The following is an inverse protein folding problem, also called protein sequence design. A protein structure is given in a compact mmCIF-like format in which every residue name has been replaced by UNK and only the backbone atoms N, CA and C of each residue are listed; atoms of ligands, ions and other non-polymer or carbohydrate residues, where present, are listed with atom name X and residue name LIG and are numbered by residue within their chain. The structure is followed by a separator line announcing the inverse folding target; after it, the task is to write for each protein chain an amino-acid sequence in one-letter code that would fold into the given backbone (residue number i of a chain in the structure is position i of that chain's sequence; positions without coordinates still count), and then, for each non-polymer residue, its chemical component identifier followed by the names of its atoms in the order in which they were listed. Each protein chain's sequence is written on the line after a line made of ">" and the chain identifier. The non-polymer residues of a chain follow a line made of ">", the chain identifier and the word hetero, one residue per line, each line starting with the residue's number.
data_IF_068423739480
#
_entry.id   IF_068423739480
#
_cell.length_a   1.000
_cell.length_b   1.000
_cell.length_c   1.000
_cell.angle_alpha   90.00
_cell.angle_beta   90.00
_cell.angle_gamma   90.00
#
_symmetry.space_group_name_H-M   'P 1'
#
loop_
_entity.id
_entity.type
_entity.pdbx_description
1 polymer ?
#
# COMPACT_ATOMS: atom_id res chain seq x y z
N UNK A 1 58.70 -13.25 45.80
CA UNK A 1 58.60 -12.09 45.00
C UNK A 1 57.26 -12.52 44.31
N UNK A 2 56.16 -12.34 44.28
CA UNK A 2 54.77 -13.24 44.01
C UNK A 2 53.46 -12.68 42.51
N UNK A 3 54.73 -13.84 41.43
CA UNK A 3 54.30 -13.43 40.10
C UNK A 3 52.65 -13.60 40.42
N UNK A 4 51.73 -12.49 40.33
CA UNK A 4 50.21 -12.42 39.96
C UNK A 4 49.80 -13.32 39.24
N UNK A 5 49.20 -14.02 38.60
CA UNK A 5 48.68 -14.62 37.52
C UNK A 5 47.69 -13.70 36.48
N UNK A 6 48.32 -13.17 35.83
CA UNK A 6 47.43 -12.19 35.00
C UNK A 6 46.02 -12.93 34.41
N UNK A 7 44.96 -12.77 34.39
CA UNK A 7 43.86 -12.99 34.50
C UNK A 7 43.65 -13.50 32.91
N UNK A 8 42.97 -14.35 32.42
CA UNK A 8 43.44 -14.85 31.13
C UNK A 8 42.02 -13.77 30.25
N UNK A 9 42.36 -13.36 29.13
CA UNK A 9 41.60 -11.93 28.28
C UNK A 9 40.80 -12.56 27.79
N UNK A 10 39.55 -11.86 28.30
CA UNK A 10 38.04 -12.05 27.92
C UNK A 10 38.07 -12.33 26.06
N UNK A 11 37.25 -13.05 26.00
CA UNK A 11 37.10 -13.36 24.71
C UNK A 11 35.84 -12.99 24.57
N UNK A 12 36.25 -11.70 22.92
CA UNK A 12 35.16 -11.11 22.63
C UNK A 12 34.52 -11.61 21.64
N UNK A 13 33.02 -11.41 21.86
CA UNK A 13 32.16 -12.63 21.48
C UNK A 13 32.13 -12.77 19.92
N UNK A 14 32.46 -14.10 18.95
CA UNK A 14 32.26 -14.09 17.59
C UNK A 14 30.87 -13.34 17.22
N UNK A 15 30.48 -12.42 16.41
CA UNK A 15 29.15 -12.06 15.77
C UNK A 15 28.85 -13.50 14.69
N UNK A 16 27.86 -13.61 14.93
CA UNK A 16 27.16 -14.79 14.04
C UNK A 16 26.36 -14.01 12.69
N UNK A 17 26.91 -14.86 12.09
CA UNK A 17 26.82 -14.47 10.68
C UNK A 17 25.28 -14.41 10.06
N UNK A 18 24.71 -13.26 9.81
CA UNK A 18 23.18 -13.87 9.02
C UNK A 18 22.77 -14.93 8.29
N UNK A 19 21.81 -15.39 8.53
CA UNK A 19 21.62 -16.00 7.25
C UNK A 19 20.91 -15.66 6.20
N UNK A 20 21.10 -15.89 5.11
CA UNK A 20 20.56 -15.16 3.96
C UNK A 20 19.02 -15.04 3.46
N UNK A 21 18.37 -14.21 3.58
CA UNK A 21 17.10 -14.00 3.87
C UNK A 21 16.07 -13.52 2.97
N UNK A 22 16.10 -11.96 2.35
CA UNK A 22 15.42 -11.15 1.15
C UNK A 22 15.81 -11.12 -0.06
N UNK A 23 16.85 -11.23 -0.21
CA UNK A 23 17.92 -11.96 -1.62
C UNK A 23 17.85 -13.43 -2.22
N UNK A 24 17.31 -13.85 -1.54
CA UNK A 24 17.45 -15.70 -1.68
C UNK A 24 16.29 -16.03 -1.24
N UNK A 25 15.12 -15.12 -1.36
CA UNK A 25 13.75 -15.59 -0.94
C UNK A 25 12.99 -15.63 -2.12
N UNK A 26 11.92 -16.13 -2.72
CA UNK A 26 11.30 -16.57 -3.85
C UNK A 26 9.78 -15.75 -3.48
N UNK A 27 9.62 -14.65 -4.27
CA UNK A 27 8.27 -14.09 -3.97
C UNK A 27 7.24 -14.77 -4.53
N UNK A 28 6.24 -14.92 -3.97
CA UNK A 28 4.67 -15.70 -3.65
C UNK A 28 3.61 -14.04 -3.95
N UNK A 29 2.46 -14.77 -4.56
CA UNK A 29 1.63 -13.41 -4.70
C UNK A 29 0.97 -13.20 -3.39
N UNK A 30 1.17 -14.07 -2.60
CA UNK A 30 0.45 -13.33 -1.30
C UNK A 30 1.45 -12.70 -0.35
N UNK A 31 2.88 -12.72 -0.65
CA UNK A 31 3.90 -12.27 0.17
C UNK A 31 3.76 -10.34 -0.81
N UNK A 32 3.55 -10.29 -1.89
CA UNK A 32 3.69 -9.40 -2.79
C UNK A 32 2.45 -8.64 -2.56
N UNK A 33 1.30 -9.53 -2.10
CA UNK A 33 -0.01 -8.73 -2.41
C UNK A 33 0.10 -8.02 -0.50
N UNK A 34 0.57 -8.73 0.58
CA UNK A 34 0.57 -8.07 1.66
C UNK A 34 1.60 -6.99 1.73
N UNK A 35 2.46 -7.11 0.95
CA UNK A 35 3.37 -5.91 0.73
C UNK A 35 3.24 -4.53 -0.39
N UNK A 36 2.47 -4.94 -0.84
CA UNK A 36 1.07 -4.33 -1.27
C UNK A 36 0.53 -3.48 -0.90
N UNK A 37 -0.53 -4.47 -0.15
CA UNK A 37 -1.94 -3.55 0.41
C UNK A 37 -1.13 -2.29 1.55
N UNK A 38 0.32 -2.68 2.57
CA UNK A 38 1.11 -2.27 3.61
C UNK A 38 1.24 -0.77 2.57
N UNK A 39 1.89 -0.55 1.34
CA UNK A 39 2.47 0.04 0.74
C UNK A 39 1.05 1.19 -0.17
N UNK A 40 -0.08 0.86 -0.27
CA UNK A 40 -0.95 1.30 -0.75
C UNK A 40 -1.88 1.80 0.48
N UNK A 41 -2.08 1.35 1.83
CA UNK A 41 -2.36 2.33 3.45
C UNK A 41 -1.51 2.94 3.63
N UNK A 42 -0.18 3.53 3.27
CA UNK A 42 0.58 4.93 3.25
C UNK A 42 0.49 5.72 2.86
N UNK A 43 0.04 5.18 1.19
CA UNK A 43 -0.14 6.16 0.16
C UNK A 43 -1.78 6.03 0.55
N UNK A 44 -2.49 5.75 1.16
CA UNK A 44 -3.51 6.97 1.50
C UNK A 44 -3.32 7.38 2.63
N UNK A 45 -2.98 7.00 3.13
CA UNK A 45 -2.71 7.90 4.29
C UNK A 45 -2.27 9.64 4.10
N UNK A 46 -1.03 9.51 3.30
CA UNK A 46 -0.98 11.00 2.41
C UNK A 46 -1.90 11.31 1.79
N UNK A 47 -2.51 10.68 1.03
CA UNK A 47 -3.73 10.28 -0.03
C UNK A 47 -5.10 11.31 1.14
N UNK A 48 -4.92 11.07 2.16
CA UNK A 48 -6.34 11.45 3.05
C UNK A 48 -5.95 13.21 3.26
N UNK A 49 -4.37 13.30 3.61
CA UNK A 49 -4.17 15.00 3.46
C UNK A 49 -4.18 15.62 2.41
N UNK A 50 -4.78 15.16 1.00
CA UNK A 50 -5.08 15.80 -0.13
C UNK A 50 -5.83 16.17 -0.32
N UNK A 51 -7.19 15.23 0.64
CA UNK A 51 -8.12 15.22 0.24
C UNK A 51 -8.79 16.23 1.25
N UNK A 52 -8.64 16.40 2.80
CA UNK A 52 -8.69 17.42 3.71
C UNK A 52 -7.95 18.90 2.69
N UNK A 53 -7.02 18.82 2.13
CA UNK A 53 -6.59 19.95 1.48
C UNK A 53 -8.06 20.35 0.14
N UNK A 54 -8.52 19.53 -0.67
CA UNK A 54 -9.76 19.43 -1.29
C UNK A 54 -10.55 20.02 -0.48
N UNK A 55 -11.17 19.34 0.30
CA UNK A 55 -12.36 19.89 1.19
C UNK A 55 -12.12 20.92 1.75
N UNK A 56 -11.18 21.72 2.52
CA UNK A 56 -11.10 22.91 2.90
C UNK A 56 -10.88 24.07 1.64
N UNK A 57 -10.23 23.88 0.60
CA UNK A 57 -10.29 24.62 -0.36
C UNK A 57 -12.17 24.69 -1.59
N UNK A 58 -12.90 23.95 -0.94
CA UNK A 58 -13.98 23.61 -1.34
C UNK A 58 -14.58 24.50 0.18
N UNK A 59 -14.72 24.22 1.20
CA UNK A 59 -15.26 24.95 1.53
C UNK A 59 -14.63 26.91 1.72
N UNK A 60 -13.62 27.38 1.52
CA UNK A 60 -12.96 28.28 1.26
C UNK A 60 -13.28 28.81 0.31
N UNK A 61 -14.26 28.70 -0.53
CA UNK A 61 -14.62 29.24 -1.62
C UNK A 61 -13.77 29.10 -3.00
N UNK A 62 -14.55 29.64 -4.37
CA UNK A 62 -14.55 29.56 -5.73
C UNK A 62 -13.10 29.55 -6.15
N UNK A 63 -12.31 30.63 -5.58
CA UNK A 63 -11.21 30.56 -6.18
C UNK A 63 -9.86 29.73 -5.52
N UNK A 64 -9.83 29.35 -4.23
CA UNK A 64 -9.27 28.00 -3.67
C UNK A 64 -9.35 27.01 -4.66
N UNK A 65 -10.70 26.72 -4.47
CA UNK A 65 -11.18 25.69 -5.11
C UNK A 65 -10.76 24.91 -6.71
N UNK A 66 -11.27 26.24 -7.46
CA UNK A 66 -10.89 26.48 -8.99
C UNK A 66 -9.16 26.14 -9.22
N UNK A 67 -8.44 26.38 -8.19
CA UNK A 67 -7.15 25.84 -8.41
C UNK A 67 -6.65 24.88 -7.87
N UNK A 68 -7.05 23.87 -6.82
CA UNK A 68 -7.04 22.78 -6.45
C UNK A 68 -7.61 21.77 -7.61
N UNK A 69 -8.65 22.27 -8.37
CA UNK A 69 -9.49 21.32 -9.12
C UNK A 69 -8.54 21.54 -10.54
N UNK A 70 -7.87 22.83 -11.02
CA UNK A 70 -6.88 22.67 -12.23
C UNK A 70 -5.74 21.60 -11.64
N UNK A 71 -5.12 21.61 -10.81
CA UNK A 71 -4.12 20.56 -10.26
C UNK A 71 -4.62 19.65 -10.59
N UNK A 72 -5.47 19.09 -10.11
CA UNK A 72 -6.10 17.62 -10.28
C UNK A 72 -6.41 17.06 -11.51
N UNK A 73 -7.57 18.40 -12.10
CA UNK A 73 -7.56 18.06 -13.81
C UNK A 73 -6.72 18.27 -14.83
N UNK A 74 -5.35 18.40 -14.25
CA UNK A 74 -4.39 18.21 -15.52
C UNK A 74 -3.77 16.99 -15.43
N UNK A 75 -2.90 16.74 -16.95
CA UNK A 75 -2.77 15.34 -16.87
C UNK A 75 -1.94 14.81 -15.98
N UNK A 76 -1.15 15.56 -15.01
CA UNK A 76 -0.23 14.99 -13.93
C UNK A 76 -1.03 14.67 -13.14
N UNK A 77 -2.10 15.42 -12.71
CA UNK A 77 -3.22 15.34 -11.84
C UNK A 77 -4.12 13.92 -11.55
N UNK A 78 -4.37 13.66 -13.14
CA UNK A 78 -5.01 12.69 -13.38
C UNK A 78 -4.47 11.32 -13.30
N UNK A 79 -3.05 11.20 -13.91
CA UNK A 79 -2.48 10.18 -13.38
C UNK A 79 -2.32 9.55 -11.79
N UNK A 80 -2.09 10.97 -11.17
CA UNK A 80 -1.91 10.52 -9.57
C UNK A 80 -3.35 10.33 -9.06
N UNK A 81 -4.42 11.02 -9.32
CA UNK A 81 -5.70 10.06 -9.32
C UNK A 81 -5.81 8.77 -9.79
N UNK A 82 -4.75 8.64 -10.52
CA UNK A 82 -5.70 6.90 -11.21
C UNK A 82 -4.69 6.00 -10.20
N UNK A 83 -3.22 6.47 -9.87
CA UNK A 83 -2.72 5.94 -9.04
C UNK A 83 -3.29 5.48 -7.68
N UNK A 84 -3.65 6.67 -7.17
CA UNK A 84 -4.84 6.88 -5.92
C UNK A 84 -6.05 5.94 -5.80
N UNK A 85 -6.69 6.05 -6.95
CA UNK A 85 -8.00 5.07 -7.13
C UNK A 85 -7.48 3.81 -7.33
N UNK A 86 -6.54 3.01 -8.13
CA UNK A 86 -5.75 2.07 -7.59
C UNK A 86 -5.69 1.37 -6.60
N UNK A 87 -4.82 2.33 -5.94
CA UNK A 87 -4.70 2.09 -4.25
C UNK A 87 -5.58 2.14 -3.39
N UNK A 88 -6.80 2.53 -3.54
CA UNK A 88 -7.78 2.89 -2.71
C UNK A 88 -8.40 1.33 -2.98
N UNK A 89 -8.45 0.86 -3.98
CA UNK A 89 -9.38 -0.51 -4.09
C UNK A 89 -9.10 -1.36 -3.90
N UNK A 90 -6.97 -1.70 -4.61
CA UNK A 90 -6.40 -2.57 -4.18
C UNK A 90 -6.29 -2.90 -2.39
N UNK A 91 -6.18 -1.70 -1.86
CA UNK A 91 -6.09 -1.29 -0.35
C UNK A 91 -7.30 -2.28 0.41
N UNK A 92 -8.76 -1.72 -0.53
CA UNK A 92 -9.89 -2.16 0.66
C UNK A 92 -10.04 -3.26 -0.01
N UNK A 93 -10.22 -4.18 -1.36
CA UNK A 93 -9.92 -4.81 -1.72
C UNK A 93 -8.87 -6.60 -0.66
N UNK A 94 -7.93 -6.09 -0.13
CA UNK A 94 -6.52 -6.36 0.10
C UNK A 94 -7.48 -6.88 2.15
N UNK A 95 -7.91 -5.72 2.55
CA UNK A 95 -8.58 -5.23 3.49
C UNK A 95 -9.79 -6.05 4.12
N UNK A 96 -10.52 -5.81 3.12
CA UNK A 96 -11.83 -7.16 3.34
C UNK A 96 -11.06 -8.82 3.09
N UNK A 97 -10.06 -9.17 2.48
CA UNK A 97 -9.83 -10.23 2.93
C UNK A 97 -8.85 -10.90 3.72
N UNK A 98 -8.61 -9.28 4.27
CA UNK A 98 -7.78 -9.44 5.55
C UNK A 98 -9.00 -9.87 6.78
N UNK A 99 -9.87 -9.01 6.57
CA UNK A 99 -10.99 -9.26 7.92
C UNK A 99 -11.63 -10.60 7.34
N UNK A 100 -11.63 -10.87 6.47
CA UNK A 100 -12.23 -12.43 6.32
C UNK A 100 -10.93 -13.56 6.82
N UNK A 101 -9.90 -13.57 6.72
CA UNK A 101 -9.27 -14.53 7.73
C UNK A 101 -8.68 -13.84 8.90
N UNK A 102 -9.39 -12.85 9.24
CA UNK A 102 -9.36 -12.69 11.29
C UNK A 102 -10.67 -13.88 11.33
N UNK A 103 -11.82 -14.26 10.72
CA UNK A 103 -12.43 -14.83 11.04
C UNK A 103 -12.32 -16.68 10.84
N UNK A 104 -11.25 -16.70 10.79
CA UNK A 104 -10.45 -17.92 10.51
C UNK A 104 -10.83 -18.95 9.19
N UNK A 105 -11.13 -18.03 8.01
CA UNK A 105 -12.03 -18.51 6.90
C UNK A 105 -10.80 -18.58 6.16
N UNK A 106 -10.99 -19.67 5.10
CA UNK A 106 -9.87 -19.33 3.60
C UNK A 106 -7.88 -19.53 3.95
N UNK A 107 -7.77 -20.50 4.40
CA UNK A 107 -6.76 -20.91 4.68
C UNK A 107 -5.96 -22.00 3.76
N UNK A 108 -6.48 -22.74 3.01
CA UNK A 108 -6.34 -24.01 1.84
C UNK A 108 -6.05 -22.70 1.29
N UNK A 109 -4.74 -23.87 0.72
CA UNK A 109 -3.84 -22.52 -0.20
C UNK A 109 -4.58 -22.39 -1.38
N UNK A 110 -5.55 -23.54 -2.13
CA UNK A 110 -6.22 -23.06 -3.47
C UNK A 110 -6.77 -21.55 -3.04
N UNK A 111 -7.56 -21.97 -2.17
CA UNK A 111 -8.83 -20.52 -1.18
C UNK A 111 -7.56 -19.29 -1.10
N UNK A 112 -6.26 -19.44 -0.74
CA UNK A 112 -5.50 -18.47 -0.41
C UNK A 112 -5.06 -17.47 -1.29
N UNK A 113 -4.70 -18.55 -2.70
CA UNK A 113 -4.67 -18.07 -4.26
C UNK A 113 -5.99 -17.50 -4.68
N UNK A 114 -7.04 -17.92 -5.25
CA UNK A 114 -7.68 -17.70 -5.37
C UNK A 114 -8.40 -16.00 -5.07
N UNK A 115 -8.29 -16.24 -3.60
CA UNK A 115 -8.90 -14.68 -3.16
C UNK A 115 -7.82 -13.69 -3.17
N UNK A 116 -6.43 -14.19 -3.41
CA UNK A 116 -5.49 -13.47 -3.49
C UNK A 116 -5.55 -12.71 -5.35
N UNK A 117 -5.58 -13.61 -6.39
CA UNK A 117 -5.96 -13.00 -7.37
C UNK A 117 -7.67 -12.23 -7.59
N UNK A 118 -8.16 -13.18 -7.04
CA UNK A 118 -9.64 -11.96 -6.78
C UNK A 118 -9.90 -10.57 -6.35
N UNK A 119 -8.73 -10.28 -5.42
CA UNK A 119 -8.35 -8.61 -4.97
C UNK A 119 -7.55 -8.23 -6.26
N UNK A 120 -7.10 -9.00 -6.90
CA UNK A 120 -6.15 -8.36 -8.07
C UNK A 120 -7.31 -7.76 -9.44
N UNK A 121 -7.97 -8.87 -9.64
CA UNK A 121 -8.92 -8.19 -10.45
C UNK A 121 -10.05 -7.95 -9.90
N UNK A 122 -10.77 -7.50 -9.01
CA UNK A 122 -10.91 -6.50 -8.49
C UNK A 122 -11.09 -5.15 -8.04
N UNK A 123 -9.86 -5.18 -7.92
CA UNK A 123 -9.19 -4.16 -8.16
C UNK A 123 -9.48 -2.98 -9.01
N UNK A 124 -8.79 -4.10 -10.29
CA UNK A 124 -8.58 -3.19 -11.75
C UNK A 124 -9.72 -2.92 -12.23
N UNK A 125 -10.82 -3.76 -12.07
CA UNK A 125 -12.45 -3.45 -12.36
C UNK A 125 -12.97 -2.87 -11.80
N UNK A 126 -12.30 -2.68 -10.55
CA UNK A 126 -13.43 -1.28 -9.50
C UNK A 126 -12.89 -0.29 -10.51
N UNK A 127 -11.12 0.31 -10.42
CA UNK A 127 -10.82 1.38 -11.09
C UNK A 127 -11.16 1.53 -12.14
N UNK A 128 -10.76 0.60 -12.94
CA UNK A 128 -11.43 0.94 -14.44
C UNK A 128 -12.99 1.76 -14.69
N UNK A 129 -13.84 0.93 -13.21
CA UNK A 129 -15.54 1.33 -13.35
C UNK A 129 -15.29 2.74 -13.04
N UNK A 130 -14.44 3.11 -12.51
CA UNK A 130 -14.88 4.61 -11.30
C UNK A 130 -14.10 5.47 -12.09
N UNK A 131 -13.31 5.30 -12.93
CA UNK A 131 -12.86 6.24 -14.39
C UNK A 131 -14.09 6.04 -15.27
N UNK A 132 -14.37 5.21 -15.55
CA UNK A 132 -15.36 5.06 -16.78
C UNK A 132 -17.06 6.05 -16.51
N UNK A 133 -17.08 5.83 -15.32
CA UNK A 133 -18.03 6.47 -15.13
C UNK A 133 -18.02 8.28 -14.40
N UNK A 134 -16.19 8.34 -14.23
CA UNK A 134 -16.12 9.68 -14.07
C UNK A 134 -15.95 10.46 -15.41
N UNK A 135 -15.28 9.61 -16.52
CA UNK A 135 -15.41 10.32 -17.98
C UNK A 135 -16.72 10.77 -18.47
N UNK A 136 -17.83 9.65 -18.08
CA UNK A 136 -19.60 9.45 -18.77
C UNK A 136 -20.17 10.65 -17.56
N UNK A 137 -19.70 11.48 -16.58
CA UNK A 137 -20.55 11.93 -15.77
C UNK A 137 -19.59 13.80 -16.05
N UNK A 138 -19.17 13.68 -15.27
CA UNK A 138 -17.30 14.56 -15.62
C UNK A 138 -17.44 15.59 -17.19
N UNK A 139 -17.77 14.65 -18.10
CA UNK A 139 -17.01 15.35 -19.14
C UNK A 139 -16.02 15.77 -19.50
N UNK A 140 -15.16 14.90 -19.52
CA UNK A 140 -13.35 15.06 -19.13
C UNK A 140 -13.00 14.94 -20.87
N UNK A 141 -13.68 15.45 -21.73
CA UNK A 141 -12.83 15.18 -22.51
C UNK A 141 -13.44 17.32 -23.17
#
# INVERSE_FOLDING_TARGET
>A
MDIEPTAPAAKTPRLRPLSPNIHNYRPQLTSVLSIANRITGVVLSVGAVGLVIWLSAAAAGPEPYVTVQQAIGSWIGRLVMLGFTFAFFLHLCGGIRHLVWDTVHGFELRSIYISGWSVVAASVVLTAAAWAAGLSIGGWL
#
